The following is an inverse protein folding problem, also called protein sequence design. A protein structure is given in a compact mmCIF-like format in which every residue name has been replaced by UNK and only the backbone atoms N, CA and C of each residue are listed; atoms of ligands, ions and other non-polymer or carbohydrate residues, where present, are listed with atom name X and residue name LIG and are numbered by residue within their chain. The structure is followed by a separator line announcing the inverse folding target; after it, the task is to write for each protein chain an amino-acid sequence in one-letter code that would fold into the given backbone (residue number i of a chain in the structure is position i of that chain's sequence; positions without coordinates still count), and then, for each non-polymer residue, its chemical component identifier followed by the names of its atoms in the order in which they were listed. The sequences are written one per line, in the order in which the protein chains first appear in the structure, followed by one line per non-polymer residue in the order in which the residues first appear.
data_IF_188611984198
#
_entry.id   IF_188611984198
#
_cell.length_a   1.000
_cell.length_b   1.000
_cell.length_c   1.000
_cell.angle_alpha   90.00
_cell.angle_beta   90.00
_cell.angle_gamma   90.00
#
_symmetry.space_group_name_H-M   'P 1'
#
loop_
_entity.id
_entity.type
_entity.pdbx_description
1 polymer ?
#
# COMPACT_ATOMS: atom_id res chain seq x y z
N UNK A 1 -12.24 4.21 7.77
CA UNK A 1 -12.63 4.82 8.81
C UNK A 1 -12.11 5.22 9.98
N UNK A 2 -12.14 6.51 10.12
CA UNK A 2 -11.39 6.76 11.82
C UNK A 2 -11.97 7.58 12.45
N UNK A 3 -13.21 7.08 13.81
CA UNK A 3 -13.98 7.63 13.81
C UNK A 3 -15.39 8.10 13.80
N UNK A 4 -15.61 9.16 13.69
CA UNK A 4 -17.05 9.75 12.36
C UNK A 4 -16.20 10.23 11.47
N UNK A 5 -14.84 10.02 11.27
CA UNK A 5 -13.95 10.32 10.03
C UNK A 5 -14.10 9.62 8.92
N UNK A 6 -14.67 9.48 7.59
CA UNK A 6 -13.99 8.98 6.18
C UNK A 6 -13.29 9.46 5.64
N UNK A 7 -12.02 9.08 5.32
CA UNK A 7 -11.20 9.71 4.55
C UNK A 7 -11.07 8.65 3.38
N UNK A 8 -10.66 9.85 2.14
CA UNK A 8 -10.96 9.07 0.51
C UNK A 8 -9.53 9.52 0.51
N UNK A 9 -8.75 9.19 -0.48
CA UNK A 9 -7.92 9.62 -1.76
C UNK A 9 -8.24 9.14 -2.76
N UNK A 10 -8.21 10.19 -4.29
CA UNK A 10 -8.66 9.36 -5.31
C UNK A 10 -7.71 10.04 -6.85
N UNK A 11 -7.80 9.76 -7.94
CA UNK A 11 -7.30 10.47 -8.97
C UNK A 11 -6.96 12.20 -8.76
N UNK A 12 -5.95 12.64 -9.86
CA UNK A 12 -6.25 14.08 -9.66
C UNK A 12 -5.61 14.46 -8.67
N UNK A 13 -4.77 13.42 -7.50
CA UNK A 13 -3.97 14.03 -6.30
C UNK A 13 -5.27 14.56 -5.01
N UNK A 14 -6.32 14.56 -5.95
CA UNK A 14 -7.80 14.63 -4.47
C UNK A 14 -7.44 13.58 -3.48
N UNK A 15 -7.75 14.42 -2.32
CA UNK A 15 -7.70 13.84 -0.84
C UNK A 15 -8.68 14.53 0.11
N UNK A 16 -9.50 13.92 0.99
CA UNK A 16 -10.13 15.16 1.91
C UNK A 16 -10.67 13.55 3.16
N UNK A 17 -11.59 14.39 3.71
CA UNK A 17 -12.47 13.33 4.92
C UNK A 17 -14.34 14.06 4.91
N UNK A 18 -14.69 13.80 5.60
CA UNK A 18 -16.01 13.38 5.63
C UNK A 18 -16.25 13.27 7.13
N UNK A 19 -16.89 14.23 7.77
CA UNK A 19 -17.75 14.13 9.49
C UNK A 19 -18.76 13.18 9.15
N UNK A 20 -18.87 12.29 9.41
CA UNK A 20 -20.32 11.80 9.72
C UNK A 20 -21.30 12.29 10.67
N UNK A 21 -20.87 12.76 11.68
CA UNK A 21 -21.82 13.70 12.98
C UNK A 21 -21.75 15.20 12.82
N UNK A 22 -21.66 15.47 12.13
CA UNK A 22 -20.97 16.95 11.90
C UNK A 22 -21.25 17.34 10.53
N UNK A 23 -21.34 16.19 9.77
CA UNK A 23 -21.74 16.74 8.15
C UNK A 23 -20.55 17.79 7.60
N UNK A 24 -19.44 17.86 7.92
CA UNK A 24 -18.26 18.76 7.95
C UNK A 24 -17.57 18.09 6.87
N UNK A 25 -16.77 19.27 5.77
CA UNK A 25 -16.41 18.04 4.16
C UNK A 25 -14.75 19.34 4.60
N UNK A 26 -13.73 18.39 4.35
CA UNK A 26 -12.33 19.26 3.61
C UNK A 26 -12.50 18.17 2.86
N UNK A 27 -11.45 19.09 1.88
CA UNK A 27 -10.69 18.44 0.49
C UNK A 27 -10.09 19.28 0.08
N UNK A 28 -8.90 18.49 -0.41
CA UNK A 28 -7.41 19.00 -0.62
C UNK A 28 -7.32 18.12 -1.61
N UNK A 29 -6.03 18.83 -2.80
CA UNK A 29 -5.31 18.48 -3.50
C UNK A 29 -3.77 18.54 -3.44
N UNK A 30 -2.95 17.41 -4.11
CA UNK A 30 -1.50 17.20 -3.51
C UNK A 30 -1.19 17.70 -5.39
N UNK A 31 -0.63 18.03 -5.68
CA UNK A 31 0.07 18.27 -6.53
C UNK A 31 2.09 17.52 -7.03
N UNK A 32 2.29 16.85 -7.85
CA UNK A 32 3.73 17.10 -8.10
C UNK A 32 4.29 16.67 -9.65
N UNK A 33 4.68 18.47 -9.00
CA UNK A 33 5.47 18.62 -10.81
C UNK A 33 3.72 18.40 -12.03
N UNK A 34 4.36 17.54 -12.89
CA UNK A 34 2.85 17.27 -14.03
C UNK A 34 2.53 16.11 -13.97
N UNK A 35 3.43 15.38 -12.70
CA UNK A 35 2.54 13.85 -12.67
C UNK A 35 1.16 14.02 -12.12
N UNK A 36 -0.02 13.24 -13.09
CA UNK A 36 -1.58 12.98 -12.67
C UNK A 36 -0.89 11.95 -11.63
N UNK A 37 -1.40 12.26 -10.49
CA UNK A 37 -1.46 11.60 -9.39
C UNK A 37 -2.38 10.98 -9.17
N UNK A 38 -2.67 9.40 -9.40
CA UNK A 38 -3.67 8.40 -9.24
C UNK A 38 -3.49 7.71 -7.68
N UNK A 39 -4.38 8.00 -6.82
CA UNK A 39 -4.31 7.41 -6.08
C UNK A 39 -5.39 5.73 -5.87
N UNK A 40 -4.48 4.76 -5.12
CA UNK A 40 -5.16 4.03 -4.97
C UNK A 40 -5.28 2.71 -3.52
N UNK A 41 -4.41 3.64 -2.63
CA UNK A 41 -3.95 2.70 -1.26
C UNK A 41 -4.21 3.85 -0.23
N UNK A 42 -4.91 3.15 0.93
CA UNK A 42 -4.91 4.57 2.08
C UNK A 42 -4.87 3.67 3.42
N UNK A 43 -3.80 3.88 3.92
CA UNK A 43 -3.74 3.55 5.44
C UNK A 43 -3.72 4.37 6.31
N UNK A 44 -3.73 3.95 7.77
CA UNK A 44 -3.69 5.22 9.03
C UNK A 44 -3.06 4.75 9.90
N UNK A 45 -2.41 5.76 10.91
CA UNK A 45 -1.74 5.39 12.17
C UNK A 45 -2.48 6.32 12.84
N UNK A 46 -2.54 6.38 14.94
CA UNK A 46 -3.22 7.34 15.24
C UNK A 46 -3.18 8.84 14.70
N UNK A 47 -2.19 9.30 14.14
CA UNK A 47 -1.76 10.80 13.88
C UNK A 47 -1.97 11.25 12.20
N UNK A 48 -1.81 10.01 11.44
CA UNK A 48 -1.35 10.25 10.13
C UNK A 48 -2.50 9.78 9.29
N UNK A 49 -2.98 9.78 8.37
CA UNK A 49 -3.35 8.97 6.70
C UNK A 49 -2.40 9.08 5.89
N UNK A 50 -2.49 8.39 5.36
CA UNK A 50 -1.23 7.68 4.21
C UNK A 50 -1.87 7.69 3.05
N UNK A 51 -1.48 8.09 1.74
CA UNK A 51 -1.82 7.98 0.67
C UNK A 51 -0.62 7.66 -0.56
N UNK A 52 -1.58 5.97 -0.93
CA UNK A 52 -0.41 5.78 -1.91
C UNK A 52 -0.75 5.57 -3.43
N UNK A 53 -0.21 6.02 -4.30
CA UNK A 53 -0.10 6.50 -5.71
C UNK A 53 0.22 4.97 -6.42
N UNK A 54 -0.71 5.10 -7.98
CA UNK A 54 -0.04 4.24 -8.50
C UNK A 54 0.83 4.67 -9.84
N UNK A 55 1.37 3.90 -10.80
CA UNK A 55 2.05 4.03 -11.63
C UNK A 55 3.38 4.97 -11.43
N UNK A 56 4.15 5.44 -12.41
CA UNK A 56 5.05 5.81 -12.52
C UNK A 56 5.41 7.32 -12.39
N UNK A 57 5.96 8.17 -11.48
CA UNK A 57 6.45 7.38 -10.34
C UNK A 57 5.97 7.14 -9.68
N UNK A 58 5.52 6.14 -8.58
CA UNK A 58 4.78 6.26 -7.19
C UNK A 58 5.64 6.79 -6.15
N UNK A 59 4.15 7.64 -5.69
CA UNK A 59 4.36 8.61 -4.52
C UNK A 59 3.54 8.04 -3.24
N UNK A 60 3.75 8.19 -2.64
CA UNK A 60 3.57 8.07 -0.76
C UNK A 60 3.41 9.00 0.16
N UNK A 61 2.11 9.71 0.24
CA UNK A 61 2.22 11.17 0.90
C UNK A 61 1.58 10.56 2.46
N UNK A 62 2.33 11.40 3.51
CA UNK A 62 1.84 11.28 4.99
C UNK A 62 0.50 12.32 4.79
N UNK A 63 -0.72 12.44 5.18
CA UNK A 63 -1.39 13.68 5.67
C UNK A 63 -1.76 13.74 7.09
N UNK A 64 -1.30 14.54 7.96
CA UNK A 64 -1.40 14.92 8.86
C UNK A 64 -2.97 15.10 9.55
N UNK A 65 -3.29 14.58 10.29
CA UNK A 65 -4.77 14.36 10.32
C UNK A 65 -5.47 15.82 11.36
N UNK A 66 -4.73 16.46 11.71
CA UNK A 66 -5.11 17.87 12.25
C UNK A 66 -5.25 19.09 11.16
N UNK A 67 -3.65 19.20 10.70
CA UNK A 67 -3.44 20.32 9.96
C UNK A 67 -3.79 19.99 8.64
N UNK A 68 -3.93 18.88 7.90
CA UNK A 68 -4.47 18.43 6.69
C UNK A 68 -3.21 18.37 6.09
N UNK A 69 -2.31 18.72 6.48
CA UNK A 69 -1.00 18.84 5.41
C UNK A 69 -0.82 17.52 4.63
N UNK A 70 -0.46 17.67 3.68
CA UNK A 70 0.44 16.52 2.67
C UNK A 70 1.96 16.67 3.18
N UNK A 71 2.75 15.41 3.10
CA UNK A 71 3.89 15.84 2.95
C UNK A 71 4.76 14.04 2.25
N UNK A 72 5.37 14.88 1.06
CA UNK A 72 5.82 13.27 0.01
C UNK A 72 6.35 12.67 1.32
N UNK A 73 6.88 11.29 1.45
CA UNK A 73 7.64 10.43 2.67
C UNK A 73 8.19 9.46 1.57
N UNK A 74 7.91 9.29 -0.03
CA UNK A 74 8.28 8.19 -0.56
C UNK A 74 8.17 8.28 -1.72
N UNK A 75 9.04 8.47 -2.46
CA UNK A 75 8.91 8.49 -4.11
C UNK A 75 9.82 7.29 -4.93
N UNK A 76 9.15 6.80 -6.11
CA UNK A 76 9.97 5.30 -6.66
C UNK A 76 9.67 5.88 -8.09
N UNK A 77 10.69 6.12 -9.18
CA UNK A 77 10.82 6.16 -10.28
C UNK A 77 11.61 4.86 -10.76
N UNK A 78 10.46 3.65 -11.35
CA UNK A 78 11.04 2.62 -12.35
C UNK A 78 9.60 2.19 -13.06
N UNK A 79 9.67 1.94 -14.61
CA UNK A 79 8.86 1.63 -15.19
C UNK A 79 7.47 0.88 -15.24
N UNK A 80 7.81 -0.27 -13.82
CA UNK A 80 7.19 -1.24 -13.90
C UNK A 80 6.11 -0.97 -12.24
N UNK A 81 7.23 0.00 -11.46
CA UNK A 81 6.07 0.24 -10.27
C UNK A 81 4.91 -0.09 -10.22
N UNK A 82 4.23 -0.49 -9.19
CA UNK A 82 2.87 -0.30 -9.24
C UNK A 82 2.33 -0.80 -7.64
N UNK A 83 2.15 0.00 -7.15
CA UNK A 83 1.79 -0.50 -5.13
C UNK A 83 0.20 -0.26 -5.24
N UNK A 84 0.09 -1.40 -4.60
CA UNK A 84 -1.46 -2.09 -4.12
C UNK A 84 -1.98 -1.58 -2.56
N UNK A 85 -1.36 -2.26 -1.95
CA UNK A 85 -2.18 -1.96 -0.52
C UNK A 85 -0.84 -1.42 0.50
N UNK A 86 -1.60 -0.85 1.76
CA UNK A 86 -1.24 -0.62 2.95
C UNK A 86 -1.47 -0.74 3.63
N UNK A 87 -0.73 -1.17 5.14
CA UNK A 87 -1.74 -1.64 6.53
C UNK A 87 -0.34 -1.03 7.22
N UNK A 88 -0.56 -0.81 8.86
CA UNK A 88 -0.10 -0.40 10.04
C UNK A 88 0.03 -1.60 10.65
N UNK A 89 0.74 -1.92 11.44
CA UNK A 89 0.69 -2.57 12.68
C UNK A 89 0.27 -2.41 14.06
N UNK A 90 0.86 -1.31 14.46
CA UNK A 90 0.75 -0.72 15.03
C UNK A 90 1.15 1.14 14.62
N UNK A 91 1.33 2.40 15.58
CA UNK A 91 1.84 3.71 15.05
C UNK A 91 3.20 3.76 14.69
N UNK A 92 3.92 2.89 14.60
CA UNK A 92 4.91 3.01 14.31
C UNK A 92 5.57 1.98 12.95
N UNK A 93 5.06 1.22 13.15
CA UNK A 93 5.49 -0.11 11.87
C UNK A 93 4.25 0.00 10.55
N UNK A 94 4.54 -0.04 9.74
CA UNK A 94 3.53 -0.01 8.45
C UNK A 94 4.50 -0.83 7.50
N UNK A 95 3.72 -1.37 6.74
CA UNK A 95 3.85 -1.93 5.11
C UNK A 95 3.02 -1.88 4.06
N UNK A 96 3.91 -1.33 2.60
CA UNK A 96 2.74 -1.14 1.92
C UNK A 96 3.51 -2.38 0.83
N UNK A 97 2.41 -2.86 -0.29
CA UNK A 97 3.36 -4.31 -1.00
C UNK A 97 2.67 -3.42 -2.59
N UNK A 98 3.23 -3.99 -3.34
CA UNK A 98 3.23 -3.95 -5.35
C UNK A 98 3.72 -5.40 -6.12
N UNK A 99 3.17 -4.38 -6.89
CA UNK A 99 3.87 -5.90 -7.96
C UNK A 99 5.34 -5.56 -8.14
N UNK A 100 5.64 -6.74 -8.74
CA UNK A 100 7.14 -7.15 -8.43
C UNK A 100 8.06 -6.05 -10.02
N UNK A 101 8.89 -5.71 -9.21
CA UNK A 101 9.36 -4.95 -10.15
C UNK A 101 10.88 -5.35 -10.54
N UNK A 102 11.10 -6.30 -10.22
CA UNK A 102 12.23 -7.82 -10.70
C UNK A 102 11.28 -9.03 -10.46
N UNK A 103 12.00 -9.81 -9.68
CA UNK A 103 11.35 -11.33 -9.39
C UNK A 103 11.40 -11.36 -7.76
N UNK A 104 10.80 -10.25 -7.44
CA UNK A 104 10.07 -10.38 -5.65
C UNK A 104 9.31 -9.16 -6.22
N UNK A 105 7.74 -9.18 -4.93
CA UNK A 105 6.68 -8.24 -5.00
C UNK A 105 8.09 -6.99 -4.34
N UNK A 106 7.70 -5.90 -4.86
CA UNK A 106 7.34 -4.44 -4.04
C UNK A 106 6.91 -4.68 -2.51
N UNK A 107 7.98 -4.49 -1.87
CA UNK A 107 7.43 -4.50 -0.24
C UNK A 107 8.42 -3.05 0.09
N UNK A 108 7.71 -2.24 0.93
CA UNK A 108 8.05 -1.15 1.97
C UNK A 108 7.60 -1.15 3.18
N UNK A 109 8.33 -0.74 4.05
CA UNK A 109 8.59 -0.99 5.38
C UNK A 109 8.95 0.39 6.24
N UNK A 110 8.23 0.70 6.82
CA UNK A 110 8.23 1.75 8.13
C UNK A 110 8.78 1.76 9.50
N UNK A 111 9.38 2.46 10.08
CA UNK A 111 9.53 2.06 11.65
C UNK A 111 9.28 3.32 12.39
N UNK A 112 9.18 4.17 12.07
CA UNK A 112 8.99 5.74 12.17
C UNK A 112 7.67 6.50 12.51
N UNK A 113 6.81 5.97 12.23
CA UNK A 113 5.39 6.11 12.11
C UNK A 113 4.96 6.40 10.73
N UNK A 114 5.74 6.01 9.22
CA UNK A 114 5.26 6.64 8.23
C UNK A 114 6.00 7.66 7.81
N UNK A 115 6.92 8.25 8.76
CA UNK A 115 7.54 9.57 8.64
C UNK A 115 8.87 9.19 7.39
N UNK A 116 9.64 7.90 7.05
CA UNK A 116 10.14 7.54 6.02
C UNK A 116 9.80 6.42 5.70
N UNK A 117 9.88 5.29 4.68
CA UNK A 117 10.04 4.13 4.04
C UNK A 117 10.87 3.60 3.27
N UNK A 118 11.12 2.28 3.72
CA UNK A 118 12.23 1.96 2.70
C UNK A 118 12.02 0.42 2.17
N UNK A 119 12.51 0.24 0.88
CA UNK A 119 12.13 -0.86 -0.41
C UNK A 119 13.27 -2.09 0.46
N UNK A 120 12.17 -2.89 0.63
CA UNK A 120 12.72 -4.39 1.17
C UNK A 120 13.52 -4.99 -0.69
N UNK A 121 14.82 -5.62 0.12
CA UNK A 121 15.51 -5.67 -1.01
C UNK A 121 14.83 -7.00 -1.30
N UNK A 122 15.18 -7.35 -2.80
CA UNK A 122 14.36 -9.31 -3.07
C UNK A 122 15.09 -10.36 -2.67
N UNK A 123 16.57 -9.82 -2.53
CA UNK A 123 17.43 -10.84 -1.66
C UNK A 123 17.14 -11.69 -0.16
N UNK A 124 16.14 -10.95 0.56
CA UNK A 124 15.13 -10.76 1.54
C UNK A 124 14.20 -11.65 1.50
N UNK A 125 13.30 -11.11 -0.18
CA UNK A 125 12.11 -11.90 -0.39
C UNK A 125 11.80 -13.12 -0.70
N UNK A 126 10.64 -13.58 -1.04
CA UNK A 126 10.55 -14.75 -1.54
C UNK A 126 10.54 -14.17 -3.09
N UNK A 127 10.44 -15.47 -3.94
CA UNK A 127 10.63 -15.48 -5.53
C UNK A 127 9.21 -15.05 -5.80
N UNK A 128 8.78 -14.01 -6.35
CA UNK A 128 7.78 -14.66 -7.30
C UNK A 128 7.80 -15.09 -8.73
N UNK A 129 6.44 -16.23 -9.07
CA UNK A 129 6.47 -16.55 -10.26
C UNK A 129 6.31 -15.90 -11.53
N UNK A 130 6.89 -16.18 -12.73
CA UNK A 130 6.48 -15.23 -14.23
C UNK A 130 5.17 -14.88 -14.08
N UNK A 131 4.67 -13.43 -14.15
CA UNK A 131 3.19 -12.83 -13.85
C UNK A 131 2.41 -13.10 -12.92
N UNK A 132 2.91 -13.51 -11.93
CA UNK A 132 2.50 -13.41 -10.73
C UNK A 132 2.70 -12.01 -9.86
N UNK A 133 1.39 -11.64 -9.34
CA UNK A 133 1.21 -10.18 -9.40
C UNK A 133 0.40 -10.11 -8.01
N UNK A 134 0.33 -8.63 -7.60
CA UNK A 134 -0.58 -8.23 -5.78
C UNK A 134 -1.93 -7.88 -6.01
N UNK A 135 -2.36 -7.43 -7.19
CA UNK A 135 -3.78 -7.13 -7.92
C UNK A 135 -4.37 -6.28 -6.83
N UNK A 136 -4.44 -4.78 -7.26
CA UNK A 136 -4.72 -4.02 -6.35
C UNK A 136 -6.38 -3.31 -6.62
N UNK A 137 -7.40 -4.83 -6.36
CA UNK A 137 -8.68 -4.18 -6.93
C UNK A 137 -9.22 -3.41 -5.56
N UNK A 138 -8.93 -3.67 -4.55
CA UNK A 138 -9.22 -3.24 -2.67
C UNK A 138 -8.98 -2.64 -1.91
N UNK A 139 -7.53 -2.75 -2.15
CA UNK A 139 -6.32 -2.51 -0.79
C UNK A 139 -6.89 -3.96 0.23
N UNK A 140 -7.33 -5.09 0.11
CA UNK A 140 -7.34 -5.79 0.57
C UNK A 140 -6.58 -7.38 0.35
N UNK A 141 -5.57 -7.42 -0.88
CA UNK A 141 -4.52 -8.48 -0.68
C UNK A 141 -3.37 -8.56 0.07
N UNK A 142 -3.56 -7.22 1.45
CA UNK A 142 -2.98 -7.97 2.49
C UNK A 142 -3.67 -7.92 3.88
N UNK A 143 -3.46 -8.30 4.82
CA UNK A 143 -4.18 -8.72 6.35
C UNK A 143 -2.76 -8.31 7.06
N UNK A 144 -2.83 -7.47 8.49
CA UNK A 144 -2.44 -7.53 9.45
C UNK A 144 -2.78 -7.96 10.73
N UNK A 145 -2.51 -9.10 11.59
CA UNK A 145 -3.26 -9.20 12.90
C UNK A 145 -1.67 -9.62 13.87
N UNK A 146 -1.56 -8.56 14.76
CA UNK A 146 -0.79 -8.75 15.60
C UNK A 146 0.79 -8.49 14.73
N UNK A 147 1.40 -9.08 14.73
CA UNK A 147 3.02 -9.02 14.53
C UNK A 147 2.85 -9.96 12.94
N UNK A 148 1.97 -10.22 12.73
CA UNK A 148 1.31 -11.25 11.03
C UNK A 148 0.92 -10.46 10.10
N UNK A 149 1.40 -10.79 8.94
CA UNK A 149 1.01 -10.17 8.02
C UNK A 149 0.83 -11.47 6.82
N UNK A 150 -0.59 -11.31 6.19
CA UNK A 150 -0.52 -12.08 4.85
C UNK A 150 -1.10 -11.20 3.90
N UNK A 151 -0.09 -11.52 2.86
CA UNK A 151 -0.38 -11.25 1.64
C UNK A 151 -0.95 -12.01 0.39
N UNK A 152 -1.64 -11.71 -0.41
CA UNK A 152 -2.18 -12.76 -1.21
C UNK A 152 -2.10 -12.46 -2.68
N UNK A 153 -1.26 -13.22 -3.67
CA UNK A 153 -0.66 -13.17 -4.86
C UNK A 153 -2.03 -13.74 -5.75
N UNK A 154 -1.68 -13.36 -7.22
CA UNK A 154 -3.04 -14.14 -8.16
C UNK A 154 -2.22 -13.79 -9.69
N UNK A 155 -2.91 -14.09 -10.72
CA UNK A 155 -2.32 -14.10 -11.81
C UNK A 155 -2.19 -15.70 -12.19
N UNK A 156 -0.88 -15.77 -13.20
CA UNK A 156 -0.63 -16.80 -13.63
C UNK A 156 0.22 -18.10 -12.32
N UNK A 157 0.05 -17.31 -10.94
CA UNK A 157 -0.12 -17.94 -9.73
C UNK A 157 -1.07 -17.33 -8.76
N UNK A 158 -1.19 -18.13 -7.64
CA UNK A 158 -1.69 -17.71 -6.58
C UNK A 158 -1.38 -18.27 -5.90
N UNK A 159 -0.68 -17.35 -4.80
CA UNK A 159 -0.45 -17.90 -3.22
C UNK A 159 -0.38 -16.82 -2.36
N UNK A 160 -0.60 -17.31 -0.71
CA UNK A 160 -0.19 -17.02 0.18
C UNK A 160 1.48 -16.24 0.88
N UNK A 161 1.50 -15.16 1.06
CA UNK A 161 2.75 -14.83 1.28
C UNK A 161 2.31 -14.78 3.00
N UNK A 162 3.23 -15.22 3.33
CA UNK A 162 2.80 -15.12 5.52
C UNK A 162 4.32 -15.06 6.07
N UNK A 163 4.51 -13.69 6.93
CA UNK A 163 5.24 -13.57 8.03
C UNK A 163 4.51 -13.39 9.12
N UNK A 164 5.72 -13.88 9.91
CA UNK A 164 4.85 -14.29 11.33
C UNK A 164 5.42 -12.87 12.49
N UNK A 165 6.40 -12.07 11.67
CA UNK A 165 7.50 -11.19 12.43
C UNK A 165 7.08 -9.55 11.72
N UNK A 166 6.46 -9.07 11.33
CA UNK A 166 6.20 -7.98 10.63
C UNK A 166 7.17 -7.67 9.10
N UNK A 167 7.15 -8.71 8.58
CA UNK A 167 7.99 -8.60 7.13
C UNK A 167 8.99 -9.07 7.10
N UNK A 168 9.22 -9.65 8.62
CA UNK A 168 11.26 -9.68 8.29
C UNK A 168 11.21 -10.79 7.76
N UNK A 169 10.48 -12.02 8.42
CA UNK A 169 10.65 -13.63 7.51
C UNK A 169 9.24 -13.92 6.86
N UNK A 170 9.57 -14.63 5.77
CA UNK A 170 8.20 -14.78 5.05
C UNK A 170 8.65 -16.52 4.18
N UNK A 171 7.14 -16.93 4.67
CA UNK A 171 6.89 -18.22 4.22
C UNK A 171 5.53 -18.19 3.00
N UNK A 172 5.86 -19.09 1.96
CA UNK A 172 5.11 -18.78 0.82
C UNK A 172 4.39 -20.22 0.66
N UNK A 173 2.55 -20.21 0.58
CA UNK A 173 1.97 -21.50 0.54
C UNK A 173 1.34 -21.55 -0.74
N UNK A 174 1.01 -22.33 -1.33
CA UNK A 174 -0.03 -22.47 -2.76
C UNK A 174 -1.60 -22.28 -2.06
N UNK A 175 -2.04 -21.92 -3.09
CA UNK A 175 -3.48 -22.24 -3.03
C UNK A 175 -3.97 -22.38 -3.89
N UNK A 176 -5.53 -23.53 -3.79
CA UNK A 176 -6.31 -24.46 -4.51
C UNK A 176 -7.14 -23.56 -5.75
N UNK A 177 -7.03 -22.01 -5.53
CA UNK A 177 -7.48 -20.81 -6.32
C UNK A 177 -7.11 -21.11 -7.66
N UNK A 178 -8.20 -20.62 -8.90
CA UNK A 178 -7.80 -20.58 -9.56
C UNK A 178 -6.35 -20.07 -10.73
N UNK A 179 -5.59 -20.63 -11.19
CA UNK A 179 -4.92 -19.66 -11.78
C UNK A 179 -3.98 -19.60 -13.21
N UNK A 180 -3.23 -19.04 -13.81
CA UNK A 180 -2.84 -19.71 -15.02
C UNK A 180 -2.90 -18.71 -16.09
N UNK A 181 -4.04 -18.08 -15.59
CA UNK A 181 -4.19 -16.55 -16.77
C UNK A 181 -4.02 -15.48 -16.21
N UNK A 182 -3.54 -14.32 -16.48
CA UNK A 182 -3.50 -12.87 -16.15
C UNK A 182 -4.31 -12.44 -15.45
N UNK A 183 -5.41 -12.41 -15.33
CA UNK A 183 -6.86 -12.47 -14.81
C UNK A 183 -7.46 -13.02 -13.33
N UNK A 184 -6.29 -13.99 -13.19
CA UNK A 184 -7.06 -15.02 -12.38
C UNK A 184 -6.27 -15.43 -10.96
N UNK A 185 -7.00 -15.51 -9.91
CA UNK A 185 -6.47 -15.40 -8.49
C UNK A 185 -7.59 -14.99 -7.48
#
# INVERSE_FOLDING_TARGET
KDGDLIWYAADKGRFGCYNTKTQQRFQGKITHGETDIEFRSLAKNSHCVYALSIGNPALLYQIDKDSKQPKLVYEEIHEKVFYDSMRFWNDRDGIAIGDPTQDCLSILITHDGGNSWQKQPCSSLPKTAHGEAAFAASNTNIAVEGNKTWVVSGGKKARVFYSPDQAQTWQVYETPMVQGLAMTG
#
